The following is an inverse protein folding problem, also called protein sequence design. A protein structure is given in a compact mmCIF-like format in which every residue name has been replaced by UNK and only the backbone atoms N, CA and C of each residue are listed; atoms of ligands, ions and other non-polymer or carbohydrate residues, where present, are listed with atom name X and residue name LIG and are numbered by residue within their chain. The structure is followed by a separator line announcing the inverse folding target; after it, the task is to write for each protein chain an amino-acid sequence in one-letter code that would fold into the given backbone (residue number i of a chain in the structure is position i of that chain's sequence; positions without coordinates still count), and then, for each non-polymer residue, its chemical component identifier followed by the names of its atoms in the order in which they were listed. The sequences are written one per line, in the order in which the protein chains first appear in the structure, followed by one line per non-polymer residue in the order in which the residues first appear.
data_IF_914381796631
#
_entry.id   IF_914381796631
#
_cell.length_a   1.000
_cell.length_b   1.000
_cell.length_c   1.000
_cell.angle_alpha   90.00
_cell.angle_beta   90.00
_cell.angle_gamma   90.00
#
_symmetry.space_group_name_H-M   'P 1'
#
loop_
_entity.id
_entity.type
_entity.pdbx_description
1 polymer ?
#
# COMPACT_ATOMS: atom_id res chain seq x y z
N UNK A 1 -17.32 2.56 -25.77
CA UNK A 1 -16.28 1.56 -26.43
C UNK A 1 -14.71 2.70 -25.69
N UNK A 2 -14.41 3.32 -24.88
CA UNK A 2 -13.48 4.14 -23.86
C UNK A 2 -12.45 3.88 -24.60
N UNK A 3 -11.76 5.02 -25.01
CA UNK A 3 -10.33 5.25 -26.21
C UNK A 3 -9.35 5.28 -24.89
N UNK A 4 -7.55 4.13 -25.41
CA UNK A 4 -6.90 3.79 -24.60
C UNK A 4 -6.33 4.71 -24.72
N UNK A 5 -5.53 5.13 -23.13
CA UNK A 5 -4.94 6.00 -22.67
C UNK A 5 -3.47 5.20 -22.11
N UNK A 6 -2.53 6.08 -22.22
CA UNK A 6 -1.22 5.35 -21.64
C UNK A 6 -0.72 5.22 -20.34
N UNK A 7 -0.54 4.32 -19.34
CA UNK A 7 -0.80 4.23 -17.79
C UNK A 7 0.43 4.26 -17.62
N UNK A 8 1.62 4.00 -17.65
CA UNK A 8 2.78 3.67 -16.76
C UNK A 8 3.38 5.18 -17.60
N UNK A 9 4.48 5.68 -16.05
CA UNK A 9 5.19 6.96 -16.49
C UNK A 9 4.31 7.83 -16.20
N UNK A 10 3.32 8.15 -16.43
CA UNK A 10 1.93 8.90 -16.45
C UNK A 10 1.76 9.56 -14.89
N UNK A 11 1.87 10.94 -15.44
CA UNK A 11 1.14 11.54 -14.16
C UNK A 11 -0.52 10.84 -13.19
N UNK A 12 -0.74 10.63 -12.15
CA UNK A 12 -1.69 9.81 -11.72
C UNK A 12 -2.94 10.96 -12.27
N UNK A 13 -2.68 12.01 -12.06
CA UNK A 13 -4.02 12.79 -13.10
C UNK A 13 -4.49 12.20 -14.55
N UNK A 14 -3.52 12.10 -15.06
CA UNK A 14 -3.66 11.26 -17.13
C UNK A 14 -3.82 10.10 -16.92
N UNK A 15 -3.85 9.18 -16.15
CA UNK A 15 -4.55 7.82 -15.57
C UNK A 15 -6.03 7.75 -15.48
N UNK A 16 -6.76 6.98 -16.09
CA UNK A 16 -8.40 6.79 -16.40
C UNK A 16 -8.48 5.84 -14.05
N UNK A 17 -9.24 5.95 -13.38
CA UNK A 17 -9.59 5.87 -12.37
C UNK A 17 -10.84 4.66 -12.54
N UNK A 18 -10.85 3.56 -11.62
CA UNK A 18 -11.71 2.87 -11.22
C UNK A 18 -11.77 3.77 -9.71
N UNK A 19 -13.13 3.46 -8.79
CA UNK A 19 -13.29 4.11 -7.77
C UNK A 19 -11.71 4.73 -7.30
N UNK A 20 -12.08 5.85 -8.31
CA UNK A 20 -11.08 7.16 -7.98
C UNK A 20 -9.67 6.45 -7.68
N UNK A 21 -9.45 5.05 -8.32
CA UNK A 21 -7.78 4.70 -7.91
C UNK A 21 -7.50 4.43 -9.43
N UNK A 22 -6.05 4.84 -9.86
CA UNK A 22 -5.37 4.62 -11.02
C UNK A 22 -5.82 3.12 -11.53
N UNK A 23 -6.07 2.49 -12.59
CA UNK A 23 -6.85 1.44 -13.07
C UNK A 23 -5.46 0.22 -13.20
N UNK A 24 -4.47 0.63 -13.17
CA UNK A 24 -4.02 -0.64 -12.98
C UNK A 24 -3.29 -0.76 -11.95
N UNK A 25 -3.04 0.16 -10.96
CA UNK A 25 -2.99 -0.16 -9.16
C UNK A 25 -4.54 -0.60 -9.24
N UNK A 26 -5.46 -0.47 -9.83
CA UNK A 26 -7.05 -1.32 -8.71
C UNK A 26 -6.78 -2.36 -9.51
N UNK A 27 -6.34 -2.83 -10.43
CA UNK A 27 -6.66 -4.23 -10.93
C UNK A 27 -5.83 -4.85 -10.52
N UNK A 28 -4.05 -4.36 -9.91
CA UNK A 28 -3.13 -5.36 -9.04
C UNK A 28 -3.62 -5.60 -7.76
N UNK A 29 -4.33 -4.64 -7.27
CA UNK A 29 -5.02 -4.83 -5.50
C UNK A 29 -6.31 -5.64 -5.52
N UNK A 30 -6.95 -5.10 -6.29
CA UNK A 30 -8.03 -6.49 -6.60
C UNK A 30 -7.88 -7.69 -7.01
N UNK A 31 -6.58 -8.06 -7.50
CA UNK A 31 -6.20 -9.47 -8.13
C UNK A 31 -5.59 -10.30 -6.92
N UNK A 32 -5.00 -9.13 -6.04
CA UNK A 32 -4.10 -9.59 -5.13
C UNK A 32 -4.80 -9.65 -3.48
N UNK A 33 -5.83 -8.88 -3.63
CA UNK A 33 -7.37 -9.37 -2.41
C UNK A 33 -8.08 -10.17 -3.11
N UNK A 34 -8.35 -10.81 -3.80
CA UNK A 34 -9.25 -11.71 -4.62
C UNK A 34 -9.33 -12.69 -4.00
N UNK A 35 -8.55 -13.43 -3.36
CA UNK A 35 -8.55 -14.91 -2.47
C UNK A 35 -7.57 -14.33 -1.43
N UNK A 36 -8.07 -14.70 -0.26
CA UNK A 36 -7.46 -15.21 0.95
C UNK A 36 -6.46 -15.63 0.83
N UNK A 37 -6.26 -16.88 0.33
CA UNK A 37 -4.73 -17.52 -0.13
C UNK A 37 -3.44 -16.61 -1.03
N UNK A 38 -3.72 -15.71 -1.20
CA UNK A 38 -2.79 -14.75 -1.50
C UNK A 38 -2.29 -13.70 -0.61
N UNK A 39 -3.30 -12.95 0.32
CA UNK A 39 -3.01 -12.21 1.69
C UNK A 39 -1.71 -13.43 2.50
N UNK A 40 -2.30 -14.69 2.15
CA UNK A 40 -1.70 -15.26 3.22
C UNK A 40 0.08 -16.03 2.50
N UNK A 41 -0.07 -15.66 1.54
CA UNK A 41 1.25 -16.16 0.56
C UNK A 41 2.89 -15.55 1.27
N UNK A 42 3.88 -16.95 1.59
CA UNK A 42 4.77 -16.04 2.69
C UNK A 42 5.63 -15.30 1.76
N UNK A 43 6.07 -14.28 2.63
CA UNK A 43 6.58 -13.38 1.79
C UNK A 43 6.22 -12.71 0.57
N UNK A 44 5.12 -12.47 0.58
CA UNK A 44 4.35 -11.56 -0.61
C UNK A 44 5.04 -10.15 -0.24
N UNK A 45 5.49 -9.32 -1.45
CA UNK A 45 5.70 -8.56 -1.59
C UNK A 45 7.46 -8.27 -1.53
N UNK A 46 8.10 -9.16 -0.74
CA UNK A 46 9.54 -9.60 -0.56
C UNK A 46 10.11 -10.67 -1.16
N UNK A 47 8.94 -11.47 -2.13
CA UNK A 47 9.46 -12.28 -2.91
C UNK A 47 9.62 -11.72 -4.16
N UNK A 48 10.36 -12.09 -5.32
CA UNK A 48 10.25 -11.17 -6.38
C UNK A 48 9.41 -11.70 -7.46
N UNK A 49 8.52 -11.80 -8.34
CA UNK A 49 7.99 -12.00 -9.68
C UNK A 49 9.06 -12.02 -10.62
N UNK A 50 8.29 -12.64 -11.73
CA UNK A 50 8.83 -13.10 -12.95
C UNK A 50 8.94 -11.96 -13.40
N UNK A 51 10.17 -11.89 -14.04
CA UNK A 51 10.48 -10.47 -15.18
C UNK A 51 10.45 -10.37 -16.21
N UNK A 52 10.08 -11.41 -16.91
CA UNK A 52 8.82 -11.38 -18.01
C UNK A 52 7.80 -10.99 -18.44
N UNK A 53 7.64 -11.90 -17.42
CA UNK A 53 5.95 -11.34 -17.11
C UNK A 53 5.46 -10.16 -16.51
N UNK A 54 6.47 -9.44 -16.17
CA UNK A 54 6.25 -7.96 -15.40
C UNK A 54 6.53 -7.29 -16.84
N UNK A 55 7.90 -7.15 -17.73
CA UNK A 55 7.97 -6.11 -18.66
C UNK A 55 6.50 -6.75 -19.66
N UNK A 56 6.06 -7.59 -20.18
CA UNK A 56 5.49 -7.73 -20.89
C UNK A 56 3.73 -7.32 -20.40
N UNK A 57 3.52 -7.08 -18.88
CA UNK A 57 1.98 -6.70 -18.52
C UNK A 57 2.53 -5.30 -18.34
N UNK A 58 3.65 -4.52 -18.26
CA UNK A 58 3.45 -3.31 -17.97
C UNK A 58 3.43 -2.69 -19.39
N UNK A 59 4.12 -3.26 -20.78
CA UNK A 59 3.44 -2.52 -21.95
C UNK A 59 2.12 -2.69 -22.15
N UNK A 60 1.53 -3.72 -21.87
CA UNK A 60 0.32 -4.05 -22.08
C UNK A 60 -0.48 -2.33 -21.15
N UNK A 61 0.05 -2.17 -20.46
CA UNK A 61 -0.61 -0.92 -19.52
C UNK A 61 -0.10 0.39 -20.13
N UNK A 62 0.90 -0.01 -20.84
CA UNK A 62 1.38 1.56 -21.76
C UNK A 62 0.85 1.84 -23.19
N UNK A 63 0.36 0.85 -23.23
CA UNK A 63 -0.71 0.37 -24.79
C UNK A 63 -1.98 0.71 -24.50
N UNK A 64 -2.50 1.21 -23.01
CA UNK A 64 -3.76 0.86 -22.87
C UNK A 64 -4.76 -0.49 -23.37
N UNK A 65 -3.60 -2.04 -23.60
CA UNK A 65 -4.66 -2.60 -23.64
C UNK A 65 -5.05 -3.06 -22.36
N UNK A 66 -6.24 -4.08 -22.79
CA UNK A 66 -6.88 -4.77 -21.83
C UNK A 66 -6.26 -5.56 -20.89
N UNK A 67 -5.42 -6.22 -20.32
CA UNK A 67 -4.83 -6.79 -18.96
C UNK A 67 -5.49 -7.77 -18.34
N UNK A 68 -5.02 -9.37 -18.32
CA UNK A 68 -5.97 -9.84 -17.65
C UNK A 68 -4.74 -10.81 -16.72
N UNK A 69 -5.21 -10.65 -14.96
CA UNK A 69 -4.14 -11.02 -14.10
C UNK A 69 -4.82 -12.06 -13.51
N UNK A 70 -5.85 -13.04 -14.01
CA UNK A 70 -6.20 -14.24 -13.33
C UNK A 70 -5.20 -15.44 -13.30
N UNK A 71 -4.36 -15.53 -14.20
CA UNK A 71 -3.20 -16.81 -14.24
C UNK A 71 -1.95 -15.72 -14.39
N UNK A 72 -1.68 -15.32 -13.28
CA UNK A 72 -0.33 -14.06 -13.14
C UNK A 72 0.00 -15.12 -11.89
N UNK A 73 1.18 -14.93 -11.65
CA UNK A 73 1.58 -15.40 -10.31
C UNK A 73 1.43 -14.09 -9.43
N UNK A 74 0.88 -14.31 -8.28
CA UNK A 74 0.77 -13.38 -6.97
C UNK A 74 2.29 -12.86 -6.27
N UNK A 75 3.51 -13.00 -6.61
CA UNK A 75 4.82 -12.55 -6.65
C UNK A 75 5.05 -11.48 -7.54
N UNK A 76 4.53 -12.22 -8.72
CA UNK A 76 4.56 -11.08 -10.35
C UNK A 76 3.69 -9.97 -10.22
N UNK A 77 2.32 -10.14 -10.09
CA UNK A 77 1.44 -9.24 -9.40
C UNK A 77 2.18 -7.93 -7.94
N UNK A 78 2.55 -8.65 -7.09
CA UNK A 78 3.15 -7.78 -6.33
C UNK A 78 4.11 -6.77 -6.48
N UNK A 79 5.05 -7.36 -7.64
CA UNK A 79 6.39 -7.03 -8.22
C UNK A 79 5.76 -5.41 -8.61
N UNK A 80 5.10 -5.94 -9.83
CA UNK A 80 4.22 -5.00 -10.47
C UNK A 80 3.64 -4.00 -10.21
N UNK A 81 3.14 -4.29 -8.95
CA UNK A 81 2.49 -3.12 -8.05
C UNK A 81 3.69 -2.15 -8.07
N UNK A 82 4.82 -2.56 -6.96
CA UNK A 82 6.12 -2.00 -6.93
C UNK A 82 6.27 -1.61 -7.58
N UNK A 83 6.76 -2.14 -8.74
CA UNK A 83 7.03 -1.44 -9.96
C UNK A 83 6.37 0.10 -10.61
N UNK A 84 5.17 -0.41 -10.45
CA UNK A 84 4.08 0.62 -10.84
C UNK A 84 4.20 2.15 -10.22
N UNK A 85 4.22 1.77 -8.80
CA UNK A 85 4.34 2.57 -7.74
C UNK A 85 5.66 3.83 -7.78
N UNK A 86 6.62 2.78 -8.04
CA UNK A 86 8.08 3.58 -8.07
C UNK A 86 8.11 4.58 -9.56
N UNK A 87 7.53 4.46 -10.41
CA UNK A 87 7.47 5.17 -11.87
C UNK A 87 6.62 6.37 -12.11
N UNK A 88 5.96 6.32 -10.96
CA UNK A 88 5.09 7.27 -10.74
C UNK A 88 5.59 8.96 -10.82
N UNK A 89 5.43 9.74 -11.92
CA UNK A 89 6.45 10.43 -11.94
C UNK A 89 5.84 11.75 -10.40
N UNK A 90 7.05 12.27 -10.23
CA UNK A 90 6.93 13.22 -8.93
C UNK A 90 7.09 11.98 -7.80
N UNK A 91 6.61 11.02 -7.59
CA UNK A 91 6.24 10.00 -6.57
C UNK A 91 4.89 9.99 -6.01
N UNK A 92 4.28 8.98 -5.34
CA UNK A 92 3.56 8.79 -4.36
C UNK A 92 3.22 9.68 -3.01
N UNK A 93 4.25 10.22 -2.10
CA UNK A 93 4.67 11.02 -1.66
C UNK A 93 5.80 11.68 -1.98
N UNK A 94 5.54 13.25 -2.56
CA UNK A 94 6.53 14.21 -3.32
C UNK A 94 6.97 14.19 -1.82
N UNK A 95 8.11 15.58 -2.18
CA UNK A 95 8.89 16.04 -1.48
C UNK A 95 8.56 16.66 -0.18
N UNK A 96 7.87 17.52 -0.71
CA UNK A 96 6.95 18.63 0.43
C UNK A 96 6.49 17.73 2.17
N UNK A 97 5.77 16.72 1.11
CA UNK A 97 4.99 16.09 1.90
C UNK A 97 6.36 14.92 3.16
N UNK A 98 7.41 14.73 2.21
CA UNK A 98 7.96 13.83 3.25
C UNK A 98 8.88 14.46 4.22
N UNK A 99 9.11 15.97 3.99
CA UNK A 99 9.57 16.27 4.79
C UNK A 99 8.50 16.94 5.77
N UNK A 100 7.18 16.72 5.65
CA UNK A 100 6.36 16.94 7.20
C UNK A 100 6.31 15.72 7.85
N UNK A 101 6.44 14.98 6.71
CA UNK A 101 6.47 13.26 7.53
C UNK A 101 7.47 12.84 8.61
N UNK A 102 8.62 13.27 8.19
CA UNK A 102 9.93 13.07 9.07
C UNK A 102 9.60 14.15 9.74
N UNK A 103 9.33 14.98 10.31
CA UNK A 103 9.24 15.94 11.12
C UNK A 103 8.21 15.13 11.83
N UNK A 104 6.98 14.96 11.85
CA UNK A 104 5.89 14.33 12.29
C UNK A 104 6.61 12.96 13.07
N UNK A 105 7.30 12.22 12.38
CA UNK A 105 7.89 10.99 12.37
C UNK A 105 8.96 11.03 13.43
N UNK A 106 9.79 12.15 14.13
CA UNK A 106 10.92 12.40 14.41
C UNK A 106 10.16 12.64 15.93
N UNK A 107 9.11 13.06 16.07
CA UNK A 107 9.07 13.45 17.03
C UNK A 107 7.97 12.04 18.34
N UNK A 108 7.66 11.37 17.22
CA UNK A 108 7.42 9.70 17.82
C UNK A 108 8.44 8.97 18.23
N UNK A 109 9.58 9.34 17.43
CA UNK A 109 10.82 8.43 18.12
C UNK A 109 11.62 9.03 19.19
N UNK A 110 11.19 10.62 20.05
CA UNK A 110 11.97 11.06 20.92
C UNK A 110 11.20 10.72 22.11
N UNK A 111 9.44 10.58 22.39
CA UNK A 111 8.23 10.69 22.94
C UNK A 111 7.00 9.62 22.31
N UNK A 112 7.33 8.61 22.59
CA UNK A 112 5.89 7.76 21.97
C UNK A 112 4.76 8.22 22.99
N UNK A 113 4.48 8.80 23.70
CA UNK A 113 3.36 9.45 24.32
C UNK A 113 2.95 10.38 24.21
N UNK A 114 3.70 10.75 22.92
CA UNK A 114 3.62 11.67 21.56
C UNK A 114 1.90 11.23 20.62
N UNK A 115 2.07 9.78 20.59
CA UNK A 115 1.26 9.18 19.59
C UNK A 115 0.02 9.94 18.99
N UNK A 116 -0.85 9.80 19.74
CA UNK A 116 -2.17 11.17 19.47
C UNK A 116 -1.95 11.86 18.49
N UNK A 117 -0.96 13.07 19.31
CA UNK A 117 -0.04 13.94 18.65
C UNK A 117 0.39 14.03 16.97
N UNK A 118 0.76 12.37 17.18
CA UNK A 118 1.86 12.18 16.08
C UNK A 118 0.76 11.88 15.05
N UNK A 119 -0.03 11.05 15.10
CA UNK A 119 -1.49 10.98 14.52
C UNK A 119 -2.27 12.01 13.87
N UNK A 120 -2.33 12.47 14.94
CA UNK A 120 -3.18 13.93 14.39
C UNK A 120 -2.95 15.20 13.48
N UNK A 121 -0.99 15.07 13.25
CA UNK A 121 0.07 16.22 12.22
C UNK A 121 -0.16 14.87 11.44
N UNK A 122 -0.08 13.87 11.58
CA UNK A 122 -0.15 12.98 10.37
C UNK A 122 -0.90 13.18 9.70
N UNK A 123 -2.61 13.10 9.61
CA UNK A 123 -3.68 13.24 9.00
C UNK A 123 -3.62 14.81 8.42
N UNK A 124 -3.30 15.72 9.21
CA UNK A 124 -2.65 17.38 8.74
C UNK A 124 -1.78 16.95 7.72
N UNK A 125 -0.59 16.68 7.60
CA UNK A 125 0.63 16.14 6.61
C UNK A 125 -0.25 15.58 5.17
N UNK A 126 -0.85 13.96 5.41
CA UNK A 126 -1.81 13.73 4.32
C UNK A 126 -2.48 14.56 3.67
N UNK A 127 -3.17 14.97 4.27
CA UNK A 127 -4.47 15.98 3.67
C UNK A 127 -3.71 17.25 2.80
N UNK A 128 -2.42 17.33 2.80
CA UNK A 128 -1.55 18.00 1.54
C UNK A 128 -1.18 17.11 0.45
N UNK A 129 -1.15 16.30 0.15
CA UNK A 129 -0.98 15.73 -0.94
C UNK A 129 -2.30 15.78 -1.79
N UNK A 130 -1.91 16.00 -3.00
CA UNK A 130 -2.92 15.99 -4.37
C UNK A 130 -3.89 14.72 -4.32
N UNK A 131 -5.26 14.86 -4.41
CA UNK A 131 -6.07 13.89 -3.98
C UNK A 131 -5.82 12.40 -4.29
N UNK A 132 -5.97 12.40 -5.76
CA UNK A 132 -5.09 10.75 -6.22
C UNK A 132 -3.90 10.12 -5.30
N UNK A 133 -3.01 11.28 -5.03
CA UNK A 133 -2.12 10.62 -4.25
C UNK A 133 -2.25 10.03 -3.15
N UNK A 134 -2.95 10.87 -2.22
CA UNK A 134 -3.14 10.63 -0.85
C UNK A 134 -4.68 9.32 -0.59
N UNK A 135 -5.39 9.30 -2.16
CA UNK A 135 -6.39 7.82 -2.41
C UNK A 135 -5.84 7.19 -2.58
N UNK A 136 -4.97 6.89 -3.71
CA UNK A 136 -3.78 5.50 -3.98
C UNK A 136 -2.99 5.02 -2.51
N UNK A 137 -2.74 6.42 -2.08
CA UNK A 137 -1.31 5.99 -0.75
C UNK A 137 -2.66 5.13 0.17
N UNK A 138 -3.51 5.40 0.72
CA UNK A 138 -4.87 4.96 1.53
C UNK A 138 -5.12 3.42 1.11
N UNK A 139 -5.42 3.35 -0.25
CA UNK A 139 -5.51 2.14 -0.60
C UNK A 139 -4.05 0.77 -0.15
N UNK A 140 -3.30 1.76 -0.86
CA UNK A 140 -1.62 0.28 -0.41
C UNK A 140 -1.41 0.16 1.14
N UNK A 141 -1.48 1.29 1.29
CA UNK A 141 -1.65 1.33 3.23
C UNK A 141 -2.15 -0.04 3.61
N UNK A 142 -3.97 0.64 3.21
CA UNK A 142 -4.77 -0.62 3.59
C UNK A 142 -4.32 -2.36 3.29
N UNK A 143 -3.99 -2.17 1.88
CA UNK A 143 -3.21 -3.37 1.92
C UNK A 143 -2.64 -4.33 2.42
N UNK A 144 -1.36 -3.07 2.81
CA UNK A 144 -0.23 -3.71 3.22
C UNK A 144 -0.88 -3.54 5.01
N UNK A 145 -1.34 -3.27 5.65
CA UNK A 145 -2.04 -3.37 7.07
C UNK A 145 -2.68 -4.60 7.41
N UNK A 146 -4.13 -5.02 5.77
CA UNK A 146 -4.21 -6.05 5.59
C UNK A 146 -3.15 -7.17 5.78
N UNK A 147 -2.70 -7.39 5.09
CA UNK A 147 -1.15 -8.28 5.06
C UNK A 147 -0.34 -8.34 6.63
N UNK A 148 -0.33 -7.49 7.10
CA UNK A 148 0.64 -7.37 8.84
C UNK A 148 -0.18 -7.81 9.57
N UNK A 149 -1.56 -7.89 9.54
CA UNK A 149 -2.30 -8.55 10.16
C UNK A 149 -2.42 -10.42 10.66
N UNK A 150 -1.54 -10.85 8.84
CA UNK A 150 -1.58 -11.98 9.14
C UNK A 150 0.17 -12.70 8.94
N UNK A 151 1.10 -11.75 9.22
CA UNK A 151 2.15 -11.90 9.43
C UNK A 151 2.62 -13.59 9.62
N UNK A 152 2.25 -13.82 10.89
CA UNK A 152 2.20 -15.36 11.21
C UNK A 152 2.38 -16.20 10.22
N UNK A 153 1.50 -16.02 9.56
CA UNK A 153 1.66 -17.01 8.09
C UNK A 153 2.38 -16.68 7.19
N UNK A 154 1.98 -15.09 6.37
CA UNK A 154 2.89 -14.89 5.16
C UNK A 154 4.26 -14.20 5.63
N UNK A 155 4.74 -14.24 6.59
CA UNK A 155 5.59 -13.52 7.38
C UNK A 155 6.48 -11.89 7.33
N UNK A 156 5.14 -11.11 6.94
CA UNK A 156 5.59 -9.84 6.48
C UNK A 156 4.98 -9.41 7.62
N UNK A 157 5.26 -8.63 8.70
CA UNK A 157 4.82 -7.85 9.59
C UNK A 157 4.93 -6.33 8.89
N UNK A 158 4.75 -5.13 9.59
CA UNK A 158 4.49 -4.02 9.55
C UNK A 158 5.93 -3.09 8.95
N UNK A 159 7.05 -3.66 10.24
CA UNK A 159 8.47 -3.31 9.66
C UNK A 159 9.04 -3.87 8.19
N UNK A 160 8.77 -5.20 8.50
CA UNK A 160 9.13 -5.89 7.04
C UNK A 160 8.40 -4.92 5.74
N UNK A 161 7.25 -5.10 5.85
CA UNK A 161 6.57 -4.23 4.93
C UNK A 161 6.78 -3.09 4.50
N UNK A 162 7.25 -2.42 5.82
CA UNK A 162 7.67 -0.97 5.41
C UNK A 162 8.93 -1.25 4.81
N UNK A 163 10.29 -1.73 5.32
CA UNK A 163 11.38 -1.90 4.36
C UNK A 163 11.12 -1.82 3.01
N UNK A 164 10.24 -2.55 2.87
CA UNK A 164 9.72 -3.20 1.29
C UNK A 164 9.42 -1.72 0.52
N UNK A 165 8.64 -1.29 1.04
CA UNK A 165 7.62 -0.10 0.07
C UNK A 165 8.24 1.32 0.64
N UNK A 166 9.41 1.53 1.88
CA UNK A 166 9.89 2.96 2.25
C UNK A 166 10.62 3.62 0.67
N UNK A 167 11.65 3.00 -0.28
CA UNK A 167 12.04 2.96 -1.10
C UNK A 167 11.09 3.19 -2.66
N UNK A 168 10.01 2.58 -2.81
CA UNK A 168 8.90 2.64 -3.25
C UNK A 168 8.00 4.00 -3.40
N UNK A 169 8.23 4.27 -2.17
CA UNK A 169 6.97 5.82 -1.66
C UNK A 169 7.61 6.89 -1.51
N UNK A 170 8.36 6.77 -1.22
CA UNK A 170 9.45 8.11 -1.01
C UNK A 170 10.82 8.43 -1.66
N UNK A 171 11.04 7.09 -2.76
CA UNK A 171 12.11 7.79 -3.76
C UNK A 171 13.20 8.09 -3.25
N UNK A 172 13.56 7.23 -1.87
CA UNK A 172 14.95 7.24 -1.14
C UNK A 172 16.32 7.27 -2.09
N UNK A 173 17.51 7.87 -1.84
CA UNK A 173 18.84 8.33 -2.17
C UNK A 173 19.33 6.85 -1.66
N UNK A 174 20.77 6.48 -2.03
CA UNK A 174 21.18 5.39 -1.46
C UNK A 174 21.65 5.85 0.00
N UNK A 175 22.16 7.24 -0.28
CA UNK A 175 22.29 7.97 1.43
C UNK A 175 20.90 8.04 2.25
N UNK A 176 19.72 7.91 2.08
CA UNK A 176 18.60 7.83 2.89
C UNK A 176 18.33 6.57 3.15
N UNK A 177 18.76 5.65 2.68
CA UNK A 177 18.26 4.11 2.27
C UNK A 177 19.46 3.68 3.84
N UNK A 178 20.61 4.15 3.64
CA UNK A 178 21.70 3.73 4.95
C UNK A 178 22.19 4.71 5.92
N UNK A 179 21.04 5.27 5.91
CA UNK A 179 21.37 6.32 7.49
C UNK A 179 19.72 5.44 8.16
N UNK A 180 20.59 5.77 9.10
CA UNK A 180 20.23 4.08 10.78
C UNK A 180 19.16 4.78 11.08
N UNK A 181 18.24 6.08 10.61
CA UNK A 181 17.32 7.04 10.94
C UNK A 181 16.24 6.88 9.96
N UNK A 182 16.38 5.72 9.07
CA UNK A 182 15.38 6.05 7.88
C UNK A 182 14.00 6.36 8.12
N UNK A 183 13.70 7.43 8.22
CA UNK A 183 12.59 8.17 8.74
C UNK A 183 11.05 7.71 7.87
N UNK A 184 11.24 7.40 6.48
CA UNK A 184 10.75 6.51 5.39
C UNK A 184 9.81 5.38 5.96
N UNK A 185 10.79 4.37 6.24
CA UNK A 185 10.75 3.04 6.96
C UNK A 185 9.97 3.15 8.20
N UNK A 186 10.11 4.05 9.52
CA UNK A 186 9.23 3.97 10.40
C UNK A 186 8.12 5.19 10.01
N UNK A 187 7.97 6.04 9.06
CA UNK A 187 6.62 6.56 8.15
C UNK A 187 5.64 5.40 8.38
N UNK A 188 6.44 4.58 7.12
CA UNK A 188 4.79 3.47 6.25
C UNK A 188 4.49 2.57 7.48
N UNK A 189 5.87 2.38 8.42
CA UNK A 189 5.30 1.44 9.12
C UNK A 189 4.33 1.87 10.19
N UNK A 190 4.46 3.18 10.77
CA UNK A 190 3.07 3.93 11.28
C UNK A 190 2.10 4.33 10.71
N UNK A 191 2.17 4.39 9.55
CA UNK A 191 1.14 3.78 8.68
C UNK A 191 0.03 3.00 8.88
N UNK A 192 0.94 2.15 8.76
CA UNK A 192 0.37 0.48 8.44
C UNK A 192 -0.55 0.31 10.32
N UNK A 193 0.54 0.02 10.97
CA UNK A 193 0.11 0.12 12.37
C UNK A 193 -0.73 0.75 12.98
N UNK A 194 -1.55 2.40 12.52
CA UNK A 194 -2.24 3.11 13.24
C UNK A 194 -3.28 3.52 11.99
N UNK A 195 -3.30 2.40 10.23
CA UNK A 195 -3.92 2.67 10.10
C UNK A 195 -5.47 3.24 9.99
N UNK A 196 -6.39 2.65 10.76
CA UNK A 196 -7.51 2.91 11.28
C UNK A 196 -7.55 4.37 12.12
N UNK A 197 -6.79 4.57 12.68
CA UNK A 197 -6.82 5.62 13.24
C UNK A 197 -6.25 7.11 12.38
N UNK A 198 -5.50 6.79 11.41
CA UNK A 198 -4.69 7.73 10.66
C UNK A 198 -5.67 7.75 9.34
N UNK A 199 -6.32 6.91 8.96
CA UNK A 199 -7.09 6.71 7.68
C UNK A 199 -8.86 6.55 7.44
N UNK A 200 -9.04 6.60 9.15
CA UNK A 200 -10.72 5.96 9.63
C UNK A 200 -10.59 7.68 10.42
N UNK A 201 -10.65 8.50 10.34
CA UNK A 201 -12.08 9.52 10.79
C UNK A 201 -11.94 10.80 9.73
N UNK A 202 -13.00 10.85 8.99
CA UNK A 202 -13.69 11.39 8.72
C UNK A 202 -14.70 11.32 7.17
N UNK A 203 -15.75 10.82 7.42
CA UNK A 203 -16.95 11.23 5.70
C UNK A 203 -16.94 12.54 6.12
N UNK A 204 -15.94 13.40 5.39
CA UNK A 204 -15.60 14.84 4.99
C UNK A 204 -16.65 14.24 3.08
N UNK A 205 -17.60 14.92 3.08
CA UNK A 205 -17.79 15.16 1.83
C UNK A 205 -16.67 15.82 1.26
N UNK A 206 -16.48 15.29 0.11
CA UNK A 206 -16.01 15.38 -1.12
C UNK A 206 -16.38 15.54 -1.62
N UNK A 207 -17.07 17.08 -2.48
CA UNK A 207 -18.00 17.45 -3.87
C UNK A 207 -19.18 16.51 -3.68
N UNK A 208 -19.68 16.62 -2.57
CA UNK A 208 -21.56 16.36 -2.77
C UNK A 208 -21.51 14.75 -2.63
N UNK A 209 -20.49 14.26 -2.94
CA UNK A 209 -20.47 12.12 -1.93
C UNK A 209 -19.96 12.19 -1.03
N UNK A 210 -21.04 11.19 -0.70
CA UNK A 210 -20.39 10.98 0.38
C UNK A 210 -19.58 9.43 0.47
N UNK A 211 -18.14 9.37 0.75
CA UNK A 211 -17.23 8.55 0.85
C UNK A 211 -18.11 7.75 2.32
N UNK A 212 -18.84 6.79 1.84
CA UNK A 212 -19.44 5.42 2.51
C UNK A 212 -17.91 4.79 2.68
N UNK A 213 -17.72 4.46 3.77
CA UNK A 213 -16.84 3.27 4.01
C UNK A 213 -16.86 2.51 3.00
N UNK A 214 -15.69 2.61 2.34
CA UNK A 214 -15.94 1.63 0.78
C UNK A 214 -15.42 0.33 1.21
N UNK A 215 -16.61 -0.36 1.60
CA UNK A 215 -16.83 -1.61 2.08
C UNK A 215 -15.70 -1.93 0.89
N UNK A 216 -14.49 -2.45 1.63
CA UNK A 216 -14.28 -3.76 1.05
C UNK A 216 -15.18 -5.24 1.09
N UNK A 217 -16.41 -5.38 -0.10
CA UNK A 217 -16.30 -6.19 -0.48
C UNK A 217 -15.61 -6.54 -1.42
N UNK A 218 -14.52 -6.46 -2.00
CA UNK A 218 -13.78 -7.71 -2.45
C UNK A 218 -14.01 -8.46 -1.69
N UNK A 219 -14.63 -9.60 -2.12
CA UNK A 219 -15.02 -11.12 -1.65
C UNK A 219 -13.40 -11.43 -1.01
N UNK A 220 -13.80 -11.29 -0.06
CA UNK A 220 -12.79 -12.34 1.31
C UNK A 220 -13.08 -13.75 0.70
N UNK A 221 -12.61 -14.33 -0.51
CA UNK A 221 -12.64 -15.79 -0.23
C UNK A 221 -12.64 -16.30 1.53
N UNK A 222 -13.98 -16.80 1.47
CA UNK A 222 -14.01 -17.54 3.50
C UNK A 222 -13.28 -17.34 3.66
N UNK A 223 -12.00 -16.42 4.62
CA UNK A 223 -11.09 -17.21 5.81
C UNK A 223 -11.42 -18.47 5.83
N UNK A 224 -10.68 -19.77 5.73
CA UNK A 224 -10.97 -20.95 6.09
C UNK A 224 -11.25 -21.03 7.76
N UNK A 225 -12.35 -21.53 8.14
CA UNK A 225 -12.61 -21.67 9.29
C UNK A 225 -11.51 -22.04 10.03
N UNK A 226 -10.76 -23.09 9.67
CA UNK A 226 -9.15 -24.03 10.34
C UNK A 226 -8.38 -22.95 10.54
N UNK A 227 -7.63 -21.78 9.89
CA UNK A 227 -6.61 -20.93 10.29
C UNK A 227 -7.20 -20.47 11.44
N UNK A 228 -8.41 -19.23 11.70
CA UNK A 228 -8.56 -19.13 13.03
C UNK A 228 -8.44 -20.21 14.26
N UNK A 229 -8.48 -21.81 14.06
CA UNK A 229 -8.45 -22.62 15.06
C UNK A 229 -6.99 -22.98 15.16
N UNK A 230 -6.16 -22.53 14.77
CA UNK A 230 -4.18 -22.58 14.39
C UNK A 230 -3.91 -21.64 15.45
N UNK A 231 -4.36 -20.67 15.30
CA UNK A 231 -4.11 -19.49 16.36
C UNK A 231 -4.38 -19.56 17.59
N UNK A 232 -5.47 -20.58 18.01
CA UNK A 232 -5.47 -20.74 19.37
C UNK A 232 -4.62 -22.00 19.97
N UNK A 233 -4.05 -22.44 18.99
CA UNK A 233 -3.80 -24.00 19.77
C UNK A 233 -2.19 -24.00 19.75
N UNK A 234 -1.18 -22.96 19.88
CA UNK A 234 -0.20 -22.34 20.28
C UNK A 234 0.32 -22.59 22.22
N UNK A 235 0.74 -23.32 22.47
CA UNK A 235 0.98 -23.72 23.69
C UNK A 235 2.36 -23.26 24.57
N UNK A 236 3.17 -22.65 23.52
CA UNK A 236 4.04 -21.55 23.82
C UNK A 236 4.18 -20.60 24.37
N UNK A 237 3.25 -20.30 25.54
CA UNK A 237 3.46 -19.23 26.58
C UNK A 237 3.08 -20.12 28.24
N UNK A 238 4.90 -20.89 28.21
CA UNK A 238 4.99 -21.60 29.70
C UNK A 238 6.53 -21.34 29.73
N UNK A 239 7.11 -20.52 30.67
CA UNK A 239 8.09 -19.68 31.26
C UNK A 239 9.14 -18.62 30.63
#
# INVERSE_FOLDING_TARGET
MKQNEKAIGRSLKEVPTINKIPYPIYDMLEKLSSKWEYILTEGIFRVPGNMTDIIAIKKQYENGESVNLNNVQISTVASLLKNYLKEIPGFLVNNENKDLFNATISMFQMDDSLKELVIKNMKDALSFLPFLNYITLKHIIFHLHLIAQYSQFNLMDSNNLATVFAPVLFSLSIEELMNNKNYAIITIKFLIDNYNDIFTINNKFIDGSYLEPYNYQIPFGKCPKELLQLSDNNPQSIH
#
